data_IF_214161409773
#
_entry.id   IF_214161409773
#
_cell.length_a   1.000
_cell.length_b   1.000
_cell.length_c   1.000
_cell.angle_alpha   90.00
_cell.angle_beta   90.00
_cell.angle_gamma   90.00
#
_symmetry.space_group_name_H-M   'P 1'
#
loop_
_entity.id
_entity.type
_entity.pdbx_description
1 polymer ?
2 non-polymer ?
3 water ?
#
# COMPACT_ATOMS: atom_id res chain seq x y z
N UNK A 14 -24.61 1.77 4.65
CA UNK A 14 -25.61 2.10 3.64
C UNK A 14 -25.46 1.22 2.40
N UNK A 15 -24.23 0.82 2.08
CA UNK A 15 -24.01 -0.16 1.03
C UNK A 15 -23.75 -1.55 1.61
N UNK A 16 -24.26 -2.59 0.98
CA UNK A 16 -24.18 -3.95 1.52
C UNK A 16 -23.77 -4.98 0.47
N UNK A 17 -23.06 -6.01 0.90
CA UNK A 17 -22.80 -7.18 0.07
C UNK A 17 -24.03 -8.06 -0.11
N UNK A 18 -24.33 -8.39 -1.36
CA UNK A 18 -25.45 -9.27 -1.68
C UNK A 18 -25.01 -10.72 -1.86
N UNK A 19 -24.06 -10.95 -2.75
CA UNK A 19 -23.51 -12.29 -2.97
C UNK A 19 -22.12 -12.22 -3.60
N UNK A 20 -21.30 -13.24 -3.33
CA UNK A 20 -19.98 -13.31 -3.93
C UNK A 20 -19.78 -14.69 -4.57
N UNK A 21 -19.71 -14.74 -5.89
CA UNK A 21 -19.55 -16.02 -6.58
C UNK A 21 -18.14 -16.21 -7.13
N UNK A 22 -17.57 -17.39 -6.89
CA UNK A 22 -16.25 -17.76 -7.41
C UNK A 22 -16.20 -17.80 -8.93
N UNK A 23 -15.11 -17.27 -9.50
CA UNK A 23 -14.89 -17.28 -10.94
C UNK A 23 -13.75 -18.23 -11.32
N UNK A 24 -12.72 -18.24 -10.49
CA UNK A 24 -11.60 -19.19 -10.66
C UNK A 24 -10.83 -19.27 -9.36
N UNK A 25 -10.48 -20.48 -8.97
CA UNK A 25 -9.74 -20.67 -7.74
C UNK A 25 -8.34 -21.22 -8.01
N UNK A 26 -7.34 -20.56 -7.45
CA UNK A 26 -5.98 -21.04 -7.57
C UNK A 26 -5.50 -21.68 -6.29
N UNK A 27 -4.25 -22.10 -6.30
CA UNK A 27 -3.61 -22.72 -5.16
C UNK A 27 -3.51 -21.68 -4.05
N UNK A 28 -2.95 -20.49 -4.26
CA UNK A 28 -3.01 -19.50 -3.17
C UNK A 28 -4.15 -18.53 -3.29
N UNK A 29 -4.37 -18.05 -4.51
CA UNK A 29 -5.22 -16.87 -4.68
C UNK A 29 -6.39 -17.21 -5.59
N UNK A 30 -7.54 -16.63 -5.30
CA UNK A 30 -8.76 -16.87 -6.07
C UNK A 30 -9.35 -15.58 -6.64
N UNK A 31 -10.18 -15.73 -7.66
CA UNK A 31 -10.89 -14.61 -8.28
C UNK A 31 -12.39 -14.76 -8.16
N UNK A 32 -13.03 -13.77 -7.54
CA UNK A 32 -14.47 -13.81 -7.33
C UNK A 32 -15.16 -12.63 -7.99
N UNK A 33 -16.44 -12.81 -8.28
CA UNK A 33 -17.30 -11.69 -8.69
C UNK A 33 -18.20 -11.32 -7.53
N UNK A 34 -18.22 -10.03 -7.20
CA UNK A 34 -18.92 -9.57 -6.01
C UNK A 34 -20.13 -8.74 -6.38
N UNK A 35 -21.28 -9.11 -5.83
CA UNK A 35 -22.52 -8.38 -6.05
C UNK A 35 -22.90 -7.60 -4.79
N UNK A 36 -23.13 -6.31 -4.94
CA UNK A 36 -23.44 -5.44 -3.80
C UNK A 36 -24.57 -4.46 -4.14
N UNK A 37 -24.95 -3.63 -3.19
CA UNK A 37 -25.95 -2.61 -3.46
C UNK A 37 -25.47 -1.23 -3.06
N UNK A 38 -25.74 -0.24 -3.91
CA UNK A 38 -25.22 1.10 -3.70
C UNK A 38 -26.21 1.82 -2.77
N UNK A 39 -25.90 3.07 -2.34
CA UNK A 39 -26.83 3.71 -1.40
C UNK A 39 -28.23 3.95 -1.95
N UNK A 40 -28.36 4.06 -3.27
CA UNK A 40 -29.64 4.32 -3.89
C UNK A 40 -30.54 3.08 -3.91
N UNK A 41 -29.93 1.91 -3.69
CA UNK A 41 -30.66 0.65 -3.73
C UNK A 41 -30.44 -0.12 -5.02
N UNK A 42 -29.58 0.42 -5.87
CA UNK A 42 -29.26 -0.19 -7.15
C UNK A 42 -28.19 -1.27 -6.99
N UNK A 43 -28.36 -2.37 -7.71
CA UNK A 43 -27.44 -3.48 -7.68
C UNK A 43 -26.27 -3.29 -8.65
N UNK A 44 -25.04 -3.43 -8.14
CA UNK A 44 -23.85 -3.38 -8.98
C UNK A 44 -22.92 -4.57 -8.78
N UNK A 45 -21.88 -4.64 -9.59
CA UNK A 45 -20.94 -5.77 -9.54
C UNK A 45 -19.49 -5.31 -9.46
N UNK A 46 -18.62 -6.22 -9.05
CA UNK A 46 -17.21 -5.94 -8.89
C UNK A 46 -16.39 -7.22 -9.00
N UNK A 47 -15.22 -7.12 -9.61
CA UNK A 47 -14.31 -8.25 -9.71
C UNK A 47 -13.29 -8.21 -8.56
N UNK A 48 -13.43 -9.12 -7.61
CA UNK A 48 -12.60 -9.10 -6.41
C UNK A 48 -11.53 -10.19 -6.39
N UNK A 49 -10.36 -9.85 -5.87
CA UNK A 49 -9.29 -10.82 -5.67
C UNK A 49 -9.24 -11.20 -4.20
N UNK A 50 -9.14 -12.48 -3.90
CA UNK A 50 -9.07 -12.94 -2.51
C UNK A 50 -8.00 -14.01 -2.33
N UNK A 51 -7.22 -13.90 -1.26
CA UNK A 51 -6.29 -14.97 -0.93
C UNK A 51 -7.08 -16.16 -0.43
N UNK A 52 -6.75 -17.34 -0.95
CA UNK A 52 -7.40 -18.56 -0.50
C UNK A 52 -6.70 -19.04 0.75
N UNK A 53 -5.75 -18.25 1.24
CA UNK A 53 -4.81 -18.80 2.20
C UNK A 53 -5.46 -19.01 3.58
N UNK A 54 -6.19 -18.04 4.14
CA UNK A 54 -6.77 -18.27 5.47
C UNK A 54 -7.53 -17.04 5.99
N UNK A 55 -8.46 -17.27 6.91
CA UNK A 55 -9.36 -16.28 7.45
C UNK A 55 -9.26 -16.16 9.05
N UNK A 56 -8.48 -17.00 9.76
CA UNK A 56 -8.59 -17.08 11.24
C UNK A 56 -7.96 -15.87 11.88
N UNK A 57 -7.21 -15.11 11.10
CA UNK A 57 -6.23 -14.22 11.72
C UNK A 57 -6.83 -12.86 11.95
N UNK A 58 -6.04 -12.00 12.57
CA UNK A 58 -6.45 -10.62 12.76
C UNK A 58 -6.30 -9.99 11.35
N UNK A 59 -5.42 -10.59 10.53
CA UNK A 59 -5.13 -10.15 9.16
C UNK A 59 -4.37 -11.20 8.31
N UNK A 60 -4.35 -11.06 6.98
CA UNK A 60 -3.64 -12.04 6.12
C UNK A 60 -2.17 -12.15 6.52
N UNK A 61 -1.52 -11.01 6.70
CA UNK A 61 -0.10 -10.98 6.98
C UNK A 61 0.35 -9.81 7.82
N UNK A 62 1.65 -9.58 7.83
CA UNK A 62 2.22 -8.44 8.52
C UNK A 62 3.28 -7.78 7.67
N UNK A 63 3.44 -6.48 7.87
CA UNK A 63 4.55 -5.74 7.33
C UNK A 63 5.34 -5.21 8.52
N UNK A 64 6.65 -5.33 8.48
CA UNK A 64 7.48 -4.92 9.61
C UNK A 64 8.23 -3.63 9.31
N UNK A 65 8.06 -2.62 10.14
CA UNK A 65 8.89 -1.43 10.07
C UNK A 65 10.03 -1.56 11.09
N UNK A 66 11.22 -1.96 10.60
CA UNK A 66 12.37 -2.25 11.47
C UNK A 66 13.27 -1.04 11.63
N UNK A 67 13.37 -0.55 12.86
CA UNK A 67 14.16 0.64 13.14
C UNK A 67 15.50 0.28 13.78
N UNK A 68 16.56 0.31 12.96
CA UNK A 68 17.91 0.04 13.42
C UNK A 68 18.43 1.16 14.30
N UNK A 69 18.54 0.91 15.60
CA UNK A 69 18.95 1.93 16.56
C UNK A 69 20.39 1.73 17.05
N UNK A 70 21.25 2.73 16.81
CA UNK A 70 22.63 2.71 17.28
C UNK A 70 23.01 4.02 17.97
N UNK A 71 23.84 3.93 19.01
CA UNK A 71 24.24 5.12 19.76
C UNK A 71 25.13 6.10 18.99
N UNK A 72 25.81 5.64 17.95
CA UNK A 72 26.70 6.52 17.21
C UNK A 72 26.14 6.89 15.85
N UNK A 73 24.92 6.45 15.58
CA UNK A 73 24.28 6.75 14.31
C UNK A 73 22.86 7.24 14.43
N UNK A 74 22.37 7.81 13.32
CA UNK A 74 20.96 8.08 13.14
C UNK A 74 20.28 6.75 12.83
N UNK A 75 19.03 6.60 13.23
CA UNK A 75 18.29 5.36 12.98
C UNK A 75 18.22 5.03 11.48
N UNK A 76 18.43 3.75 11.17
CA UNK A 76 18.25 3.24 9.82
C UNK A 76 16.91 2.53 9.73
N UNK A 77 16.33 2.53 8.54
CA UNK A 77 15.18 1.71 8.27
C UNK A 77 15.65 0.49 7.50
N UNK A 78 15.35 -0.69 8.03
CA UNK A 78 15.77 -1.92 7.39
C UNK A 78 14.75 -2.32 6.33
N UNK A 79 15.17 -2.28 5.07
CA UNK A 79 14.31 -2.66 3.95
C UNK A 79 14.88 -3.89 3.26
N UNK A 80 14.03 -4.57 2.50
CA UNK A 80 14.47 -5.75 1.74
C UNK A 80 14.26 -5.59 0.24
N UNK A 81 15.17 -6.16 -0.54
CA UNK A 81 15.04 -6.18 -2.00
C UNK A 81 14.82 -7.61 -2.47
N UNK A 82 13.76 -7.81 -3.23
CA UNK A 82 13.36 -9.15 -3.63
C UNK A 82 12.62 -9.15 -4.96
N UNK A 83 12.90 -10.18 -5.76
CA UNK A 83 12.23 -10.37 -7.04
C UNK A 83 10.76 -10.72 -6.83
N UNK A 84 9.89 -9.99 -7.51
CA UNK A 84 8.45 -10.21 -7.46
C UNK A 84 7.92 -10.55 -8.84
N UNK A 85 7.60 -11.84 -9.06
CA UNK A 85 7.09 -12.34 -10.33
C UNK A 85 5.91 -11.55 -10.93
N UNK A 86 4.94 -11.09 -10.10
CA UNK A 86 3.88 -10.32 -10.75
C UNK A 86 4.39 -9.01 -11.35
N UNK A 87 5.39 -8.41 -10.73
CA UNK A 87 6.00 -7.18 -11.22
C UNK A 87 7.02 -7.47 -12.32
N UNK A 88 7.44 -8.74 -12.42
CA UNK A 88 8.49 -9.12 -13.34
C UNK A 88 9.81 -8.44 -13.06
N UNK A 89 10.10 -8.19 -11.78
CA UNK A 89 11.30 -7.48 -11.38
C UNK A 89 11.46 -7.34 -9.87
N UNK A 90 12.55 -6.73 -9.44
CA UNK A 90 12.85 -6.61 -8.02
C UNK A 90 12.10 -5.45 -7.38
N UNK A 91 11.73 -5.62 -6.10
CA UNK A 91 10.99 -4.60 -5.38
C UNK A 91 11.59 -4.34 -4.00
N UNK A 92 11.62 -3.07 -3.59
CA UNK A 92 12.10 -2.71 -2.26
C UNK A 92 10.93 -2.58 -1.28
N UNK A 93 10.91 -3.45 -0.26
CA UNK A 93 9.76 -3.52 0.65
C UNK A 93 10.11 -3.55 2.14
N UNK A 94 9.10 -3.31 2.97
CA UNK A 94 9.19 -3.67 4.38
C UNK A 94 9.23 -5.20 4.42
N UNK A 95 10.00 -5.75 5.36
CA UNK A 95 9.93 -7.20 5.58
C UNK A 95 8.47 -7.58 5.81
N UNK A 96 8.01 -8.60 5.11
CA UNK A 96 6.60 -8.93 5.17
C UNK A 96 6.35 -10.38 4.85
N UNK A 97 5.18 -10.87 5.25
CA UNK A 97 4.80 -12.23 4.96
C UNK A 97 3.48 -12.57 5.61
N UNK A 98 2.86 -13.65 5.13
CA UNK A 98 1.64 -14.13 5.73
C UNK A 98 1.92 -14.53 7.17
N UNK A 99 0.96 -14.26 8.05
CA UNK A 99 1.03 -14.75 9.43
C UNK A 99 0.66 -16.21 9.45
N UNK A 100 1.47 -17.03 10.12
CA UNK A 100 1.13 -18.43 10.23
C UNK A 100 -0.15 -18.57 11.04
N UNK A 101 -0.71 -19.77 11.08
CA UNK A 101 -1.97 -19.96 11.76
C UNK A 101 -1.81 -20.18 13.26
N UNK A 102 -2.48 -19.35 14.05
CA UNK A 102 -2.40 -19.41 15.49
C UNK A 102 -1.32 -18.47 15.99
N UNK A 103 -0.65 -17.82 15.05
CA UNK A 103 0.45 -16.93 15.36
C UNK A 103 -0.08 -15.52 15.55
N UNK A 104 0.44 -14.81 16.53
CA UNK A 104 0.04 -13.43 16.74
C UNK A 104 0.73 -12.56 15.69
N UNK A 105 0.16 -11.38 15.41
CA UNK A 105 0.82 -10.42 14.51
C UNK A 105 2.23 -10.09 15.00
N UNK A 106 2.35 -9.89 16.31
CA UNK A 106 3.63 -9.55 16.91
C UNK A 106 4.65 -10.66 16.67
N UNK A 107 4.21 -11.90 16.84
CA UNK A 107 5.12 -13.04 16.68
C UNK A 107 5.57 -13.20 15.24
N UNK A 108 4.61 -13.13 14.32
CA UNK A 108 4.92 -13.22 12.89
C UNK A 108 5.84 -12.10 12.44
N UNK A 109 5.61 -10.91 12.99
CA UNK A 109 6.47 -9.77 12.71
C UNK A 109 7.89 -10.10 13.09
N UNK A 110 8.09 -10.44 14.37
CA UNK A 110 9.43 -10.79 14.86
C UNK A 110 10.03 -11.96 14.12
N UNK A 111 9.20 -12.96 13.81
CA UNK A 111 9.67 -14.10 13.03
C UNK A 111 10.13 -13.67 11.63
N UNK A 112 9.25 -12.98 10.92
CA UNK A 112 9.49 -12.55 9.55
C UNK A 112 10.72 -11.66 9.43
N UNK A 113 10.83 -10.70 10.34
CA UNK A 113 11.97 -9.78 10.35
C UNK A 113 13.27 -10.56 10.42
N UNK A 114 13.25 -11.57 11.28
CA UNK A 114 14.40 -12.42 11.53
C UNK A 114 14.77 -13.27 10.32
N UNK A 115 13.74 -13.87 9.71
CA UNK A 115 13.93 -14.74 8.57
C UNK A 115 14.57 -14.03 7.38
N UNK A 116 14.16 -12.79 7.16
CA UNK A 116 14.58 -12.02 5.98
C UNK A 116 15.87 -11.24 6.20
N UNK A 117 16.09 -10.77 7.41
CA UNK A 117 17.22 -9.88 7.67
C UNK A 117 18.26 -10.48 8.60
N UNK A 118 17.82 -11.39 9.47
CA UNK A 118 18.69 -11.97 10.47
C UNK A 118 18.64 -11.19 11.77
N UNK A 119 17.99 -10.02 11.74
CA UNK A 119 17.87 -9.18 12.93
C UNK A 119 16.88 -9.73 13.93
N UNK A 120 17.24 -9.66 15.19
CA UNK A 120 16.34 -9.99 16.27
C UNK A 120 15.89 -8.70 16.95
N UNK A 121 14.60 -8.41 16.89
CA UNK A 121 14.12 -7.15 17.42
C UNK A 121 13.11 -7.24 18.54
N UNK A 122 12.65 -6.07 18.98
CA UNK A 122 11.63 -5.98 20.02
C UNK A 122 10.40 -5.25 19.47
N UNK A 123 9.23 -5.70 19.89
CA UNK A 123 7.99 -5.04 19.50
C UNK A 123 7.90 -3.62 20.05
N UNK A 124 7.63 -2.66 19.19
CA UNK A 124 7.41 -1.27 19.61
C UNK A 124 5.91 -0.97 19.64
N UNK A 125 5.21 -1.27 18.55
CA UNK A 125 3.75 -1.11 18.50
C UNK A 125 3.12 -1.94 17.39
N UNK A 126 1.83 -2.21 17.52
CA UNK A 126 1.11 -3.03 16.57
C UNK A 126 -0.15 -2.29 16.11
N UNK A 127 -0.31 -2.17 14.80
CA UNK A 127 -1.40 -1.40 14.21
C UNK A 127 -2.69 -2.23 14.16
N UNK A 128 -3.83 -1.57 13.89
CA UNK A 128 -5.03 -2.29 13.48
C UNK A 128 -4.84 -2.98 12.11
N UNK A 129 -5.78 -3.83 11.72
CA UNK A 129 -5.73 -4.46 10.41
C UNK A 129 -5.94 -3.39 9.33
N UNK A 130 -5.08 -3.35 8.33
CA UNK A 130 -5.20 -2.34 7.27
C UNK A 130 -5.17 -2.97 5.89
N UNK A 131 -5.97 -2.41 4.97
CA UNK A 131 -6.14 -2.99 3.64
C UNK A 131 -4.94 -2.74 2.72
N UNK A 132 -4.48 -3.81 2.07
CA UNK A 132 -3.36 -3.71 1.13
C UNK A 132 -3.79 -3.08 -0.19
N UNK A 133 -4.99 -3.40 -0.63
CA UNK A 133 -5.47 -3.01 -1.96
C UNK A 133 -6.99 -3.03 -2.02
N UNK A 134 -7.63 -2.08 -1.34
CA UNK A 134 -9.10 -2.09 -1.16
C UNK A 134 -9.88 -2.13 -2.47
N UNK A 135 -9.36 -1.49 -3.52
CA UNK A 135 -10.07 -1.43 -4.78
C UNK A 135 -9.93 -2.68 -5.62
N UNK A 136 -9.25 -3.69 -5.08
CA UNK A 136 -8.94 -4.90 -5.83
C UNK A 136 -9.03 -6.17 -4.98
N UNK A 137 -8.69 -6.08 -3.69
CA UNK A 137 -8.63 -7.28 -2.87
C UNK A 137 -9.08 -7.07 -1.43
N UNK A 138 -9.12 -8.15 -0.67
CA UNK A 138 -9.53 -8.09 0.73
C UNK A 138 -8.35 -8.34 1.65
N UNK A 139 -7.14 -8.34 1.08
CA UNK A 139 -5.93 -8.52 1.88
C UNK A 139 -5.81 -7.43 2.93
N UNK A 140 -5.67 -7.87 4.18
CA UNK A 140 -5.39 -6.96 5.26
C UNK A 140 -4.09 -7.39 5.92
N UNK A 141 -3.36 -6.42 6.47
CA UNK A 141 -2.12 -6.69 7.18
C UNK A 141 -1.98 -5.85 8.42
N UNK A 142 -1.03 -6.23 9.26
CA UNK A 142 -0.57 -5.39 10.34
C UNK A 142 0.77 -4.75 10.06
N UNK A 143 0.84 -3.47 10.33
CA UNK A 143 2.08 -2.77 10.28
C UNK A 143 2.63 -2.77 11.69
N UNK A 144 3.63 -3.60 11.91
CA UNK A 144 4.21 -3.77 13.23
C UNK A 144 5.54 -3.06 13.26
N UNK A 145 5.65 -2.08 14.15
CA UNK A 145 6.91 -1.36 14.34
C UNK A 145 7.81 -2.14 15.28
N UNK A 146 9.03 -2.40 14.82
CA UNK A 146 9.98 -3.20 15.59
C UNK A 146 11.32 -2.50 15.70
N UNK A 147 11.80 -2.30 16.92
CA UNK A 147 13.12 -1.69 17.11
C UNK A 147 14.21 -2.75 17.13
N UNK A 148 15.38 -2.39 16.60
CA UNK A 148 16.54 -3.25 16.56
C UNK A 148 17.73 -2.62 17.26
N UNK A 149 18.26 -3.29 18.28
CA UNK A 149 19.46 -2.81 18.95
C UNK A 149 20.71 -3.12 18.13
N UNK A 150 21.11 -2.17 17.28
CA UNK A 150 22.25 -2.35 16.40
C UNK A 150 23.60 -2.27 17.09
N UNK A 151 23.58 -2.00 18.39
CA UNK A 151 24.81 -1.93 19.18
C UNK A 151 25.04 -3.25 19.87
N UNK A 152 23.98 -4.01 20.00
CA UNK A 152 24.04 -5.32 20.62
C UNK A 152 24.91 -6.24 19.74
N UNK A 153 25.61 -7.18 20.38
CA UNK A 153 26.60 -8.01 19.69
C UNK A 153 25.97 -8.96 18.66
N UNK A 154 24.84 -9.56 19.06
CA UNK A 154 23.98 -10.36 18.20
C UNK A 154 23.83 -9.78 16.79
N UNK A 155 23.45 -8.50 16.76
CA UNK A 155 23.13 -7.77 15.54
C UNK A 155 24.37 -7.14 14.89
N UNK A 156 25.56 -7.56 15.32
CA UNK A 156 26.81 -6.96 14.83
C UNK A 156 26.78 -6.96 13.31
N UNK A 157 26.55 -8.12 12.70
CA UNK A 157 25.93 -8.15 11.39
C UNK A 157 25.30 -9.54 11.24
N UNK A 158 23.96 -9.58 11.26
CA UNK A 158 23.08 -10.74 11.18
C UNK A 158 23.27 -11.55 9.91
N UNK A 159 22.73 -12.76 9.90
CA UNK A 159 22.56 -13.49 8.67
C UNK A 159 21.14 -14.05 8.61
N UNK A 160 20.44 -13.82 7.48
CA UNK A 160 19.01 -14.06 7.31
C UNK A 160 18.64 -15.54 7.39
N UNK A 161 18.66 -16.10 8.61
CA UNK A 161 18.23 -17.47 8.92
C UNK A 161 18.66 -18.48 7.84
N UNK A 164 15.64 -18.65 3.51
CA UNK A 164 15.42 -20.09 3.55
C UNK A 164 14.35 -20.61 2.56
N UNK A 165 14.72 -20.55 1.29
CA UNK A 165 13.99 -21.02 0.14
C UNK A 165 13.99 -19.94 -0.94
N UNK A 166 13.91 -18.67 -0.52
CA UNK A 166 13.93 -17.55 -1.46
C UNK A 166 15.19 -16.68 -1.29
N UNK A 167 15.30 -15.64 -2.09
CA UNK A 167 16.50 -14.81 -2.12
C UNK A 167 16.25 -13.34 -1.86
N UNK A 168 16.55 -12.92 -0.64
CA UNK A 168 16.24 -11.59 -0.16
C UNK A 168 17.50 -10.82 0.21
N UNK A 169 17.68 -9.67 -0.41
CA UNK A 169 18.80 -8.78 -0.11
C UNK A 169 18.36 -7.72 0.90
N UNK A 170 19.20 -7.47 1.89
CA UNK A 170 18.90 -6.52 2.95
C UNK A 170 19.48 -5.14 2.67
N UNK A 171 18.64 -4.11 2.83
CA UNK A 171 19.07 -2.73 2.61
C UNK A 171 18.68 -1.84 3.78
N UNK A 172 19.68 -1.28 4.45
CA UNK A 172 19.42 -0.37 5.55
C UNK A 172 19.64 1.08 5.12
N UNK A 173 18.62 1.90 5.30
CA UNK A 173 18.68 3.30 4.89
C UNK A 173 18.33 4.24 6.04
N UNK A 174 19.06 5.35 6.15
CA UNK A 174 18.86 6.36 7.22
C UNK A 174 17.44 6.93 7.22
N UNK A 175 16.80 6.96 8.39
CA UNK A 175 15.42 7.42 8.51
C UNK A 175 15.24 8.89 8.13
N UNK A 176 16.20 9.73 8.52
CA UNK A 176 16.10 11.16 8.27
C UNK A 176 16.42 11.51 6.81
N UNK A 177 16.68 10.49 6.02
CA UNK A 177 17.09 10.69 4.63
C UNK A 177 16.53 9.56 3.76
N UNK A 178 15.41 9.00 4.17
CA UNK A 178 14.87 7.80 3.51
C UNK A 178 14.45 8.02 2.05
N UNK A 179 13.63 9.03 1.82
CA UNK A 179 13.01 9.26 0.51
C UNK A 179 14.00 9.48 -0.62
N UNK A 180 15.01 10.31 -0.39
CA UNK A 180 15.98 10.64 -1.43
C UNK A 180 16.87 9.42 -1.69
N UNK A 181 17.15 8.65 -0.66
CA UNK A 181 17.90 7.40 -0.84
C UNK A 181 17.06 6.37 -1.58
N UNK A 182 15.75 6.41 -1.37
CA UNK A 182 14.83 5.53 -2.11
C UNK A 182 14.74 5.92 -3.59
N UNK A 183 14.58 7.21 -3.87
CA UNK A 183 14.55 7.70 -5.24
C UNK A 183 15.85 7.39 -5.97
N UNK A 184 16.96 7.36 -5.23
CA UNK A 184 18.26 7.06 -5.82
C UNK A 184 18.35 5.62 -6.36
N UNK A 185 17.97 4.66 -5.51
CA UNK A 185 18.00 3.24 -5.85
C UNK A 185 17.05 2.87 -6.99
N UNK A 186 15.87 3.48 -6.96
CA UNK A 186 14.75 3.12 -7.83
C UNK A 186 14.93 3.60 -9.27
N UNK A 187 15.86 4.49 -9.51
CA UNK A 187 16.09 4.97 -10.84
C UNK A 187 16.63 3.86 -11.72
N UNK A 188 17.02 2.75 -11.11
CA UNK A 188 17.53 1.60 -11.85
C UNK A 188 16.41 0.96 -12.67
N UNK A 189 16.81 0.09 -13.61
CA UNK A 189 15.87 -0.60 -14.49
C UNK A 189 14.55 -1.35 -14.30
N UNK A 190 14.53 -2.33 -13.39
CA UNK A 190 13.33 -2.82 -12.75
C UNK A 190 13.52 -3.01 -11.27
N UNK A 191 13.44 -1.91 -10.56
CA UNK A 191 13.57 -1.84 -9.13
C UNK A 191 12.51 -0.85 -8.79
N UNK A 192 11.53 -1.25 -8.02
CA UNK A 192 10.44 -0.38 -7.64
C UNK A 192 10.24 -0.33 -6.12
N UNK A 193 10.03 0.87 -5.59
CA UNK A 193 9.71 1.04 -4.19
C UNK A 193 8.25 0.67 -3.95
N UNK A 194 7.99 -0.05 -2.87
CA UNK A 194 6.62 -0.40 -2.47
C UNK A 194 5.89 0.89 -2.05
N UNK A 195 4.58 0.94 -2.29
CA UNK A 195 3.82 2.16 -2.02
C UNK A 195 3.78 2.54 -0.53
N UNK A 196 3.66 1.56 0.35
CA UNK A 196 3.66 1.81 1.79
C UNK A 196 5.03 2.31 2.25
N UNK A 197 6.09 1.75 1.68
CA UNK A 197 7.44 2.18 1.98
C UNK A 197 7.62 3.64 1.57
N UNK A 198 7.14 3.97 0.38
CA UNK A 198 7.29 5.32 -0.14
C UNK A 198 6.42 6.32 0.63
N UNK A 199 5.20 5.92 0.96
CA UNK A 199 4.30 6.77 1.75
C UNK A 199 4.94 7.12 3.10
N UNK A 200 5.53 6.11 3.72
CA UNK A 200 6.27 6.28 4.98
C UNK A 200 7.42 7.25 4.80
N UNK A 201 8.19 7.07 3.72
CA UNK A 201 9.31 7.95 3.42
C UNK A 201 8.84 9.39 3.15
N UNK A 202 7.72 9.51 2.43
CA UNK A 202 7.15 10.82 2.12
C UNK A 202 6.78 11.54 3.41
N UNK A 203 6.12 10.83 4.31
CA UNK A 203 5.71 11.42 5.58
C UNK A 203 6.92 11.81 6.43
N UNK A 204 7.98 11.00 6.39
CA UNK A 204 9.20 11.34 7.12
C UNK A 204 9.76 12.67 6.65
N UNK A 205 9.67 12.91 5.35
CA UNK A 205 10.20 14.13 4.78
C UNK A 205 9.27 15.32 4.99
N UNK A 206 7.95 15.09 4.96
CA UNK A 206 7.00 16.19 5.13
C UNK A 206 7.05 16.67 6.57
N UNK A 207 7.24 15.75 7.49
CA UNK A 207 7.34 16.06 8.90
C UNK A 207 8.65 16.80 9.17
N UNK A 208 9.66 16.50 8.36
CA UNK A 208 11.05 16.92 8.56
C UNK A 208 11.67 16.31 9.82
N UNK B 14 20.25 -12.23 -11.24
CA UNK B 14 19.30 -11.95 -12.31
C UNK B 14 18.21 -13.03 -12.40
N UNK B 15 17.03 -12.68 -11.89
CA UNK B 15 15.85 -13.52 -12.02
C UNK B 15 14.97 -13.02 -13.15
N UNK B 16 14.29 -13.94 -13.83
CA UNK B 16 13.57 -13.65 -15.07
C UNK B 16 12.13 -14.12 -15.06
N UNK B 17 11.25 -13.38 -15.74
CA UNK B 17 9.97 -13.95 -16.12
C UNK B 17 10.26 -14.91 -17.26
N UNK B 18 9.81 -16.14 -17.12
CA UNK B 18 10.02 -17.16 -18.15
C UNK B 18 8.80 -17.22 -19.05
N UNK B 19 7.63 -17.36 -18.44
CA UNK B 19 6.38 -17.41 -19.18
C UNK B 19 5.20 -16.98 -18.31
N UNK B 20 4.16 -16.48 -18.96
CA UNK B 20 2.95 -16.07 -18.26
C UNK B 20 1.71 -16.73 -18.87
N UNK B 21 1.06 -17.55 -18.06
CA UNK B 21 -0.10 -18.32 -18.49
C UNK B 21 -1.39 -17.67 -18.03
N UNK B 22 -2.29 -17.41 -18.96
CA UNK B 22 -3.61 -16.94 -18.57
C UNK B 22 -4.37 -18.04 -17.83
N UNK B 23 -5.02 -17.68 -16.73
CA UNK B 23 -5.86 -18.63 -16.00
C UNK B 23 -7.32 -18.20 -16.10
N UNK B 24 -7.56 -16.89 -16.04
CA UNK B 24 -8.89 -16.33 -16.23
C UNK B 24 -8.84 -14.81 -16.48
N UNK B 25 -9.64 -14.34 -17.44
CA UNK B 25 -9.77 -12.93 -17.75
C UNK B 25 -11.17 -12.38 -17.45
N UNK B 26 -11.22 -11.30 -16.68
CA UNK B 26 -12.45 -10.57 -16.45
C UNK B 26 -12.29 -9.27 -17.21
N UNK B 27 -13.25 -8.36 -17.11
CA UNK B 27 -13.11 -7.07 -17.78
C UNK B 27 -11.96 -6.23 -17.23
N UNK B 28 -11.90 -6.12 -15.90
CA UNK B 28 -11.01 -5.19 -15.25
C UNK B 28 -9.70 -5.87 -14.81
N UNK B 29 -9.79 -7.16 -14.50
CA UNK B 29 -8.70 -7.85 -13.82
C UNK B 29 -8.49 -9.27 -14.35
N UNK B 30 -7.23 -9.69 -14.37
CA UNK B 30 -6.85 -11.02 -14.85
C UNK B 30 -6.15 -11.82 -13.78
N UNK B 31 -6.20 -13.14 -13.92
CA UNK B 31 -5.44 -14.01 -13.05
C UNK B 31 -4.51 -14.83 -13.92
N UNK B 32 -3.21 -14.70 -13.71
CA UNK B 32 -2.24 -15.41 -14.52
C UNK B 32 -1.38 -16.35 -13.71
N UNK B 33 -0.84 -17.35 -14.38
CA UNK B 33 0.15 -18.21 -13.77
C UNK B 33 1.50 -17.78 -14.35
N UNK B 34 2.44 -17.48 -13.47
CA UNK B 34 3.72 -16.91 -13.89
C UNK B 34 4.85 -17.90 -13.59
N UNK B 35 5.63 -18.21 -14.60
CA UNK B 35 6.78 -19.08 -14.43
C UNK B 35 8.03 -18.22 -14.49
N UNK B 36 8.88 -18.33 -13.48
CA UNK B 36 10.09 -17.52 -13.40
C UNK B 36 11.22 -18.42 -12.93
N UNK B 37 12.46 -17.94 -12.96
CA UNK B 37 13.51 -18.75 -12.34
C UNK B 37 14.53 -17.93 -11.55
N UNK B 38 14.89 -18.54 -10.44
CA UNK B 38 15.69 -18.00 -9.37
C UNK B 38 17.19 -18.02 -9.66
N UNK B 39 18.02 -17.47 -8.75
CA UNK B 39 19.46 -17.53 -9.01
C UNK B 39 20.04 -18.95 -9.04
N UNK B 40 19.36 -19.94 -8.44
CA UNK B 40 19.89 -21.31 -8.45
C UNK B 40 19.72 -22.00 -9.79
N UNK B 41 18.82 -21.48 -10.63
CA UNK B 41 18.57 -22.08 -11.93
C UNK B 41 17.30 -22.93 -11.95
N UNK B 42 16.59 -22.95 -10.83
CA UNK B 42 15.34 -23.71 -10.76
C UNK B 42 14.16 -22.89 -11.24
N UNK B 43 13.25 -23.53 -11.96
CA UNK B 43 12.04 -22.85 -12.42
C UNK B 43 11.01 -22.93 -11.29
N UNK B 44 10.45 -21.79 -10.91
CA UNK B 44 9.39 -21.78 -9.91
C UNK B 44 8.19 -21.06 -10.52
N UNK B 45 7.07 -21.06 -9.81
CA UNK B 45 5.86 -20.45 -10.33
C UNK B 45 5.25 -19.48 -9.33
N UNK B 46 4.34 -18.65 -9.82
CA UNK B 46 3.68 -17.63 -9.01
C UNK B 46 2.33 -17.33 -9.62
N UNK B 47 1.32 -17.12 -8.77
CA UNK B 47 -0.01 -16.73 -9.23
C UNK B 47 -0.17 -15.22 -9.19
N UNK B 48 -0.17 -14.60 -10.37
CA UNK B 48 -0.17 -13.14 -10.46
C UNK B 48 -1.53 -12.57 -10.86
N UNK B 49 -1.87 -11.43 -10.29
CA UNK B 49 -3.06 -10.68 -10.67
C UNK B 49 -2.66 -9.47 -11.54
N UNK B 50 -3.35 -9.25 -12.65
CA UNK B 50 -3.06 -8.09 -13.50
C UNK B 50 -4.32 -7.36 -13.95
N UNK B 51 -4.27 -6.04 -13.85
CA UNK B 51 -5.34 -5.19 -14.39
C UNK B 51 -5.23 -5.18 -15.90
N UNK B 52 -6.36 -5.32 -16.58
CA UNK B 52 -6.37 -5.24 -18.04
C UNK B 52 -6.44 -3.79 -18.47
N UNK B 53 -6.40 -2.89 -17.50
CA UNK B 53 -6.73 -1.49 -17.73
C UNK B 53 -5.60 -0.66 -18.37
N UNK B 54 -4.34 -0.86 -17.96
CA UNK B 54 -3.28 -0.03 -18.49
C UNK B 54 -2.43 -0.71 -19.55
N UNK B 55 -1.85 0.10 -20.41
CA UNK B 55 -1.07 -0.37 -21.53
C UNK B 55 0.28 0.33 -21.52
N UNK B 56 0.27 1.49 -22.16
CA UNK B 56 1.44 2.26 -22.52
C UNK B 56 2.05 3.12 -21.40
N UNK B 57 1.36 3.27 -20.27
CA UNK B 57 1.66 4.39 -19.37
C UNK B 57 2.71 4.11 -18.29
N UNK B 58 3.08 5.17 -17.57
CA UNK B 58 4.04 5.09 -16.48
C UNK B 58 3.49 4.32 -15.28
N UNK B 59 2.17 4.31 -15.13
CA UNK B 59 1.50 3.60 -14.05
C UNK B 59 -0.01 3.51 -14.30
N UNK B 60 -0.67 2.61 -13.59
CA UNK B 60 -2.12 2.42 -13.71
C UNK B 60 -2.89 3.67 -13.30
N UNK B 61 -2.53 4.21 -12.13
CA UNK B 61 -3.25 5.32 -11.55
C UNK B 61 -2.39 6.19 -10.65
N UNK B 62 -3.07 7.02 -9.87
CA UNK B 62 -2.39 7.88 -8.92
C UNK B 62 -3.11 7.84 -7.58
N UNK B 63 -2.34 8.07 -6.52
CA UNK B 63 -2.89 8.30 -5.20
C UNK B 63 -2.54 9.73 -4.78
N UNK B 64 -3.52 10.43 -4.24
CA UNK B 64 -3.31 11.84 -3.92
C UNK B 64 -3.20 12.05 -2.41
N UNK B 65 -2.10 12.68 -2.00
CA UNK B 65 -1.97 13.12 -0.61
C UNK B 65 -2.31 14.59 -0.54
N UNK B 66 -3.55 14.91 -0.15
CA UNK B 66 -4.04 16.29 -0.15
C UNK B 66 -3.88 16.98 1.18
N UNK B 67 -3.05 18.01 1.20
CA UNK B 67 -2.78 18.76 2.41
C UNK B 67 -3.55 20.08 2.41
N UNK B 68 -4.66 20.13 3.14
CA UNK B 68 -5.45 21.34 3.29
C UNK B 68 -4.71 22.36 4.16
N UNK B 69 -4.23 23.44 3.53
CA UNK B 69 -3.42 24.44 4.23
C UNK B 69 -4.20 25.74 4.45
N UNK B 70 -4.37 26.09 5.71
CA UNK B 70 -5.06 27.32 6.07
C UNK B 70 -4.23 28.10 7.06
N UNK B 71 -4.22 29.43 6.91
CA UNK B 71 -3.41 30.29 7.74
C UNK B 71 -3.87 30.24 9.19
N UNK B 72 -2.92 30.24 10.12
CA UNK B 72 -3.24 30.19 11.56
C UNK B 72 -3.95 28.91 11.96
N UNK B 73 -3.85 27.88 11.12
CA UNK B 73 -4.46 26.59 11.42
C UNK B 73 -3.41 25.48 11.28
N UNK B 74 -3.72 24.31 11.82
CA UNK B 74 -2.98 23.11 11.47
C UNK B 74 -3.42 22.64 10.10
N UNK B 75 -2.48 22.08 9.36
CA UNK B 75 -2.77 21.45 8.08
C UNK B 75 -3.68 20.25 8.28
N UNK B 76 -4.67 20.08 7.41
CA UNK B 76 -5.49 18.87 7.43
C UNK B 76 -5.05 17.94 6.32
N UNK B 77 -5.23 16.64 6.52
CA UNK B 77 -5.09 15.68 5.44
C UNK B 77 -6.48 15.29 4.96
N UNK B 78 -6.74 15.49 3.67
CA UNK B 78 -8.05 15.17 3.10
C UNK B 78 -8.12 13.70 2.70
N UNK B 79 -8.97 12.94 3.37
CA UNK B 79 -9.16 11.53 3.05
C UNK B 79 -10.57 11.26 2.54
N UNK B 80 -10.76 10.12 1.85
CA UNK B 80 -12.08 9.75 1.37
C UNK B 80 -12.55 8.46 2.03
N UNK B 81 -13.86 8.38 2.26
CA UNK B 81 -14.46 7.18 2.81
C UNK B 81 -15.44 6.59 1.79
N UNK B 82 -15.24 5.32 1.45
CA UNK B 82 -16.03 4.70 0.39
C UNK B 82 -16.11 3.19 0.57
N UNK B 83 -17.27 2.65 0.22
CA UNK B 83 -17.49 1.21 0.29
C UNK B 83 -16.61 0.49 -0.75
N UNK B 84 -15.92 -0.56 -0.32
CA UNK B 84 -15.08 -1.34 -1.22
C UNK B 84 -15.56 -2.78 -1.27
N UNK B 85 -16.22 -3.15 -2.37
CA UNK B 85 -16.79 -4.50 -2.56
C UNK B 85 -15.84 -5.68 -2.26
N UNK B 86 -14.53 -5.59 -2.61
CA UNK B 86 -13.71 -6.73 -2.20
C UNK B 86 -13.56 -6.83 -0.69
N UNK B 87 -13.54 -5.69 -0.02
CA UNK B 87 -13.43 -5.65 1.44
C UNK B 87 -14.77 -5.93 2.10
N UNK B 88 -15.84 -5.81 1.32
CA UNK B 88 -17.19 -5.96 1.83
C UNK B 88 -17.48 -4.93 2.91
N UNK B 89 -16.89 -3.76 2.78
CA UNK B 89 -17.03 -2.72 3.77
C UNK B 89 -16.32 -1.43 3.39
N UNK B 90 -16.46 -0.41 4.23
CA UNK B 90 -15.91 0.91 3.97
C UNK B 90 -14.44 1.04 4.32
N UNK B 91 -13.74 1.89 3.57
CA UNK B 91 -12.31 2.12 3.77
C UNK B 91 -11.96 3.60 3.74
N UNK B 92 -10.99 3.99 4.55
CA UNK B 92 -10.44 5.33 4.55
C UNK B 92 -9.19 5.37 3.69
N UNK B 93 -9.24 6.15 2.62
CA UNK B 93 -8.16 6.13 1.64
C UNK B 93 -7.73 7.53 1.20
N UNK B 94 -6.53 7.59 0.62
CA UNK B 94 -6.13 8.74 -0.18
C UNK B 94 -6.97 8.73 -1.43
N UNK B 95 -7.37 9.93 -1.89
CA UNK B 95 -8.04 10.03 -3.19
C UNK B 95 -7.20 9.36 -4.27
N UNK B 96 -7.82 8.52 -5.08
CA UNK B 96 -7.08 7.73 -6.07
C UNK B 96 -7.94 7.38 -7.27
N UNK B 97 -7.29 7.04 -8.37
CA UNK B 97 -7.98 6.62 -9.58
C UNK B 97 -7.03 6.37 -10.73
N UNK B 98 -7.50 5.63 -11.72
CA UNK B 98 -6.71 5.33 -12.92
C UNK B 98 -6.33 6.58 -13.68
N UNK B 99 -5.12 6.59 -14.23
CA UNK B 99 -4.73 7.65 -15.15
C UNK B 99 -5.36 7.36 -16.51
N UNK B 100 -6.02 8.38 -17.06
CA UNK B 100 -6.63 8.26 -18.39
C UNK B 100 -5.56 8.09 -19.47
N UNK B 101 -5.99 7.90 -20.71
CA UNK B 101 -5.04 7.75 -21.80
C UNK B 101 -4.55 9.13 -22.21
N UNK B 102 -3.23 9.34 -22.17
CA UNK B 102 -2.65 10.61 -22.56
C UNK B 102 -2.47 11.66 -21.46
N UNK B 103 -2.92 11.33 -20.25
CA UNK B 103 -2.87 12.25 -19.12
C UNK B 103 -1.58 12.12 -18.30
N UNK B 104 -1.04 13.23 -17.82
CA UNK B 104 0.14 13.17 -16.94
C UNK B 104 -0.30 12.75 -15.55
N UNK B 105 0.62 12.18 -14.75
CA UNK B 105 0.27 11.86 -13.36
C UNK B 105 -0.26 13.08 -12.60
N UNK B 106 0.41 14.22 -12.78
CA UNK B 106 0.02 15.44 -12.09
C UNK B 106 -1.40 15.85 -12.44
N UNK B 107 -1.74 15.75 -13.71
CA UNK B 107 -3.06 16.14 -14.19
C UNK B 107 -4.13 15.19 -13.65
N UNK B 108 -3.84 13.90 -13.70
CA UNK B 108 -4.76 12.89 -13.16
C UNK B 108 -4.96 13.09 -11.66
N UNK B 109 -3.88 13.45 -10.95
CA UNK B 109 -3.94 13.75 -9.53
C UNK B 109 -4.92 14.88 -9.24
N UNK B 110 -4.69 16.04 -9.84
CA UNK B 110 -5.56 17.20 -9.63
C UNK B 110 -7.01 16.93 -10.08
N UNK B 111 -7.16 16.18 -11.16
CA UNK B 111 -8.48 15.79 -11.64
C UNK B 111 -9.21 14.94 -10.62
N UNK B 112 -8.58 13.86 -10.18
CA UNK B 112 -9.18 12.93 -9.23
C UNK B 112 -9.55 13.61 -7.92
N UNK B 113 -8.66 14.45 -7.43
CA UNK B 113 -8.88 15.19 -6.20
C UNK B 113 -10.13 16.06 -6.28
N UNK B 114 -10.27 16.76 -7.39
CA UNK B 114 -11.42 17.63 -7.58
C UNK B 114 -12.69 16.79 -7.72
N UNK B 115 -12.60 15.71 -8.48
CA UNK B 115 -13.76 14.86 -8.70
C UNK B 115 -14.30 14.25 -7.41
N UNK B 116 -13.42 13.82 -6.52
CA UNK B 116 -13.86 13.13 -5.32
C UNK B 116 -14.14 14.09 -4.17
N UNK B 117 -13.37 15.16 -4.05
CA UNK B 117 -13.48 16.07 -2.90
C UNK B 117 -13.98 17.46 -3.26
N UNK B 118 -13.75 17.87 -4.51
CA UNK B 118 -14.11 19.19 -4.96
C UNK B 118 -12.99 20.19 -4.80
N UNK B 119 -11.93 19.79 -4.10
CA UNK B 119 -10.80 20.69 -3.86
C UNK B 119 -9.95 20.88 -5.10
N UNK B 120 -9.50 22.11 -5.30
CA UNK B 120 -8.54 22.43 -6.34
C UNK B 120 -7.17 22.69 -5.73
N UNK B 121 -6.19 21.86 -6.03
CA UNK B 121 -4.88 22.00 -5.41
C UNK B 121 -3.74 22.29 -6.36
N UNK B 122 -2.54 22.39 -5.79
CA UNK B 122 -1.32 22.58 -6.58
C UNK B 122 -0.35 21.42 -6.36
N UNK B 123 0.35 21.02 -7.42
CA UNK B 123 1.33 19.96 -7.29
C UNK B 123 2.49 20.37 -6.41
N UNK B 124 2.79 19.56 -5.39
CA UNK B 124 3.94 19.80 -4.52
C UNK B 124 5.10 18.91 -4.95
N UNK B 125 4.80 17.63 -5.14
CA UNK B 125 5.79 16.70 -5.66
C UNK B 125 5.10 15.48 -6.22
N UNK B 126 5.80 14.78 -7.11
CA UNK B 126 5.27 13.58 -7.75
C UNK B 126 6.27 12.44 -7.66
N UNK B 127 5.82 11.28 -7.20
CA UNK B 127 6.72 10.16 -6.99
C UNK B 127 6.98 9.40 -8.28
N UNK B 128 8.01 8.55 -8.28
CA UNK B 128 8.13 7.53 -9.32
C UNK B 128 6.96 6.55 -9.22
N UNK B 129 6.81 5.67 -10.20
CA UNK B 129 5.80 4.63 -10.13
C UNK B 129 6.16 3.67 -9.00
N UNK B 130 5.17 3.33 -8.18
CA UNK B 130 5.38 2.47 -7.01
C UNK B 130 4.37 1.32 -6.97
N UNK B 131 4.79 0.17 -6.42
CA UNK B 131 3.95 -1.03 -6.41
C UNK B 131 2.82 -0.94 -5.41
N UNK B 132 1.60 -1.23 -5.85
CA UNK B 132 0.45 -1.26 -4.95
C UNK B 132 0.42 -2.53 -4.12
N UNK B 133 0.82 -3.64 -4.73
CA UNK B 133 0.69 -4.96 -4.13
C UNK B 133 1.67 -5.94 -4.79
N UNK B 134 2.98 -5.73 -4.58
CA UNK B 134 4.06 -6.42 -5.31
C UNK B 134 4.04 -7.96 -5.22
N UNK B 135 3.62 -8.49 -4.09
CA UNK B 135 3.63 -9.93 -3.90
C UNK B 135 2.43 -10.64 -4.51
N UNK B 136 1.56 -9.88 -5.17
CA UNK B 136 0.30 -10.44 -5.67
C UNK B 136 -0.13 -9.90 -7.04
N UNK B 137 0.25 -8.66 -7.34
CA UNK B 137 -0.19 -7.99 -8.55
C UNK B 137 0.90 -7.11 -9.16
N UNK B 138 0.60 -6.55 -10.33
CA UNK B 138 1.56 -5.65 -11.00
C UNK B 138 1.10 -4.20 -11.07
N UNK B 139 0.03 -3.88 -10.33
CA UNK B 139 -0.46 -2.51 -10.27
C UNK B 139 0.59 -1.55 -9.72
N UNK B 140 0.85 -0.49 -10.48
CA UNK B 140 1.72 0.59 -10.02
C UNK B 140 0.95 1.90 -10.00
N UNK B 141 1.36 2.81 -9.12
CA UNK B 141 0.75 4.13 -9.05
C UNK B 141 1.82 5.20 -8.86
N UNK B 142 1.42 6.44 -9.09
CA UNK B 142 2.23 7.56 -8.69
C UNK B 142 1.58 8.12 -7.42
N UNK B 143 2.40 8.39 -6.41
CA UNK B 143 1.88 9.07 -5.23
C UNK B 143 2.15 10.55 -5.38
N UNK B 144 1.09 11.32 -5.59
CA UNK B 144 1.24 12.74 -5.84
C UNK B 144 0.82 13.56 -4.63
N UNK B 145 1.77 14.30 -4.08
CA UNK B 145 1.50 15.21 -2.97
C UNK B 145 0.97 16.52 -3.53
N UNK B 146 -0.20 16.93 -3.04
CA UNK B 146 -0.88 18.11 -3.53
C UNK B 146 -1.31 19.02 -2.39
N UNK B 147 -0.86 20.28 -2.44
CA UNK B 147 -1.26 21.25 -1.43
C UNK B 147 -2.53 21.95 -1.85
N UNK B 148 -3.40 22.22 -0.88
CA UNK B 148 -4.65 22.89 -1.16
C UNK B 148 -4.73 24.19 -0.37
N UNK B 149 -4.89 25.30 -1.09
CA UNK B 149 -5.05 26.58 -0.42
C UNK B 149 -6.48 26.72 0.06
N UNK B 150 -6.71 26.33 1.31
CA UNK B 150 -8.05 26.36 1.87
C UNK B 150 -8.55 27.76 2.14
N UNK B 151 -7.71 28.75 1.87
CA UNK B 151 -8.12 30.15 2.04
C UNK B 151 -8.58 30.80 0.73
N UNK B 152 -8.15 30.26 -0.40
CA UNK B 152 -8.53 30.76 -1.72
C UNK B 152 -10.03 30.53 -1.96
N UNK B 153 -10.63 31.36 -2.80
CA UNK B 153 -12.09 31.37 -2.97
C UNK B 153 -12.67 30.09 -3.58
N UNK B 154 -12.04 29.57 -4.63
CA UNK B 154 -12.42 28.26 -5.17
C UNK B 154 -12.63 27.18 -4.08
N UNK B 155 -11.69 27.05 -3.14
CA UNK B 155 -11.75 25.97 -2.15
C UNK B 155 -12.54 26.26 -0.89
N UNK B 156 -13.20 27.41 -0.83
CA UNK B 156 -14.00 27.83 0.31
C UNK B 156 -15.08 26.79 0.60
N UNK B 157 -15.78 26.41 -0.47
CA UNK B 157 -16.57 25.19 -0.43
C UNK B 157 -16.52 24.45 -1.75
N UNK B 158 -15.76 23.35 -1.75
CA UNK B 158 -15.55 22.41 -2.85
C UNK B 158 -16.84 21.74 -3.23
N UNK B 159 -16.93 21.18 -4.44
CA UNK B 159 -18.04 20.29 -4.76
C UNK B 159 -17.60 19.05 -5.51
N UNK B 160 -17.94 17.88 -4.97
CA UNK B 160 -17.50 16.61 -5.57
C UNK B 160 -18.23 16.40 -6.89
N UNK B 161 -17.53 15.95 -7.93
CA UNK B 161 -18.20 15.54 -9.14
C UNK B 161 -17.98 14.05 -9.38
N UNK B 162 -18.77 13.21 -8.70
CA UNK B 162 -18.57 11.77 -8.70
C UNK B 162 -19.21 11.15 -9.94
N UNK B 163 -18.70 10.00 -10.36
CA UNK B 163 -19.28 9.31 -11.50
C UNK B 163 -20.50 8.52 -11.09
N UNK B 164 -20.97 7.69 -12.01
CA UNK B 164 -22.17 6.89 -11.82
C UNK B 164 -22.02 6.01 -10.57
N UNK B 165 -21.16 5.01 -10.65
CA UNK B 165 -20.94 4.09 -9.55
C UNK B 165 -20.22 4.62 -8.31
N UNK B 166 -19.98 5.93 -8.25
CA UNK B 166 -19.18 6.46 -7.14
C UNK B 166 -19.94 7.25 -6.06
N UNK B 167 -19.81 6.79 -4.83
CA UNK B 167 -20.40 7.43 -3.68
C UNK B 167 -19.30 7.70 -2.66
N UNK B 168 -18.79 8.93 -2.64
CA UNK B 168 -17.59 9.23 -1.85
C UNK B 168 -17.81 10.28 -0.77
N UNK B 169 -17.51 9.90 0.47
CA UNK B 169 -17.57 10.84 1.58
C UNK B 169 -16.18 11.43 1.88
N UNK B 170 -16.12 12.73 2.11
CA UNK B 170 -14.86 13.40 2.39
C UNK B 170 -14.60 13.52 3.88
N UNK B 171 -13.38 13.13 4.28
CA UNK B 171 -12.98 13.21 5.67
C UNK B 171 -11.63 13.89 5.82
N UNK B 172 -11.62 15.04 6.49
CA UNK B 172 -10.40 15.79 6.73
C UNK B 172 -9.93 15.61 8.17
N UNK B 173 -8.68 15.21 8.33
CA UNK B 173 -8.11 15.00 9.65
C UNK B 173 -6.83 15.80 9.80
N UNK B 174 -6.61 16.39 10.98
CA UNK B 174 -5.40 17.18 11.20
C UNK B 174 -4.12 16.38 11.02
N UNK B 175 -3.20 16.93 10.24
CA UNK B 175 -1.90 16.31 9.95
C UNK B 175 -1.08 16.10 11.23
N UNK B 176 -1.16 17.04 12.15
CA UNK B 176 -0.34 17.02 13.35
C UNK B 176 -0.80 15.98 14.36
N UNK B 177 -1.90 15.30 14.03
CA UNK B 177 -2.49 14.34 14.95
C UNK B 177 -3.14 13.21 14.14
N UNK B 178 -2.59 12.90 12.97
CA UNK B 178 -3.27 12.01 12.04
C UNK B 178 -3.53 10.61 12.60
N UNK B 179 -2.49 9.98 13.15
CA UNK B 179 -2.58 8.57 13.57
C UNK B 179 -3.67 8.30 14.61
N UNK B 180 -3.76 9.17 15.61
CA UNK B 180 -4.75 9.04 16.68
C UNK B 180 -6.15 9.38 16.22
N UNK B 181 -6.28 10.32 15.29
CA UNK B 181 -7.59 10.64 14.74
C UNK B 181 -8.09 9.49 13.87
N UNK B 182 -7.16 8.79 13.24
CA UNK B 182 -7.51 7.63 12.42
C UNK B 182 -8.04 6.53 13.33
N UNK B 183 -7.31 6.26 14.42
CA UNK B 183 -7.73 5.27 15.41
C UNK B 183 -9.06 5.67 16.03
N UNK B 184 -9.28 6.97 16.17
CA UNK B 184 -10.52 7.50 16.73
C UNK B 184 -11.71 7.14 15.83
N UNK B 185 -11.56 7.35 14.53
CA UNK B 185 -12.64 7.06 13.57
C UNK B 185 -13.04 5.59 13.60
N UNK B 186 -12.06 4.71 13.73
CA UNK B 186 -12.34 3.28 13.69
C UNK B 186 -12.99 2.84 15.01
N UNK B 187 -12.79 3.62 16.06
CA UNK B 187 -13.44 3.35 17.34
C UNK B 187 -14.93 3.65 17.30
N UNK B 188 -15.27 4.76 16.65
CA UNK B 188 -16.64 5.23 16.51
C UNK B 188 -17.51 4.30 15.64
N UNK B 189 -16.93 3.81 14.56
CA UNK B 189 -17.54 2.73 13.79
C UNK B 189 -16.43 1.89 13.18
N UNK B 190 -16.77 0.67 12.78
CA UNK B 190 -15.82 -0.19 12.08
C UNK B 190 -15.61 0.12 10.61
N UNK B 191 -14.48 0.74 10.33
CA UNK B 191 -14.00 0.90 8.96
C UNK B 191 -12.52 0.56 8.97
N UNK B 192 -11.92 0.48 7.78
CA UNK B 192 -10.54 0.05 7.71
C UNK B 192 -9.71 1.13 7.04
N UNK B 193 -8.60 1.50 7.68
CA UNK B 193 -7.68 2.46 7.13
C UNK B 193 -6.80 1.79 6.07
N UNK B 194 -6.58 2.50 4.96
CA UNK B 194 -5.69 2.01 3.91
C UNK B 194 -4.25 1.95 4.40
N UNK B 195 -3.51 0.97 3.89
CA UNK B 195 -2.14 0.72 4.34
C UNK B 195 -1.22 1.89 4.05
N UNK B 196 -1.40 2.54 2.90
CA UNK B 196 -0.58 3.70 2.56
C UNK B 196 -0.90 4.88 3.48
N UNK B 197 -2.18 5.06 3.81
CA UNK B 197 -2.57 6.11 4.75
C UNK B 197 -1.96 5.87 6.13
N UNK B 198 -2.02 4.63 6.61
CA UNK B 198 -1.51 4.34 7.95
C UNK B 198 0.00 4.50 7.98
N UNK B 199 0.68 4.04 6.93
CA UNK B 199 2.14 4.18 6.84
C UNK B 199 2.54 5.65 6.91
N UNK B 200 1.79 6.47 6.18
CA UNK B 200 2.02 7.91 6.21
C UNK B 200 1.80 8.45 7.62
N UNK B 201 0.70 8.05 8.26
CA UNK B 201 0.39 8.54 9.60
C UNK B 201 1.45 8.06 10.60
N UNK B 202 1.85 6.80 10.46
CA UNK B 202 2.85 6.20 11.34
C UNK B 202 4.17 6.95 11.29
N UNK B 203 4.65 7.24 10.08
CA UNK B 203 5.92 7.94 9.90
C UNK B 203 5.88 9.36 10.50
N UNK B 204 4.71 10.01 10.42
CA UNK B 204 4.56 11.35 10.99
C UNK B 204 4.91 11.36 12.47
N UNK B 205 4.55 10.31 13.20
CA UNK B 205 4.90 10.25 14.62
C UNK B 205 6.33 9.78 14.81
N UNK B 206 6.78 8.88 13.94
CA UNK B 206 8.14 8.34 13.99
C UNK B 206 9.23 9.35 13.66
N UNK B 207 8.91 10.36 12.86
CA UNK B 207 9.94 11.29 12.39
C UNK B 207 10.62 12.01 13.55
N UNK B 208 11.95 12.09 13.46
CA UNK B 208 12.86 12.48 14.54
C UNK B 208 12.81 11.49 15.70
X LIG C 1 3.17 -11.73 1.25
X LIG C 1 3.66 -15.15 0.25
X LIG C 1 3.64 -13.02 0.74
X LIG C 1 3.66 -18.99 -5.31
X LIG C 1 2.99 -18.20 -4.39
X LIG C 1 1.85 -17.57 -4.76
X LIG C 1 1.18 -16.79 -3.92
X LIG C 1 -0.06 -16.12 -4.35
X LIG C 1 1.65 -16.62 -2.68
X LIG C 1 2.83 -17.27 -2.25
X LIG C 1 3.56 -17.29 -1.08
X LIG C 1 3.18 -16.56 0.17
X LIG C 1 4.83 -14.65 -0.16
X LIG C 1 4.83 -13.30 0.14
X LIG C 1 3.91 -10.60 1.10
X LIG C 1 3.40 -9.41 1.57
X LIG C 1 2.13 -9.39 2.22
X LIG C 1 1.48 -7.93 2.83
X LIG C 1 1.44 -10.52 2.35
X LIG C 1 -0.10 -10.46 3.12
X LIG C 1 1.93 -11.71 1.88
X LIG C 1 2.90 -14.13 0.82
X LIG C 1 4.62 -18.06 -1.24
X LIG C 1 5.60 -18.33 -0.24
X LIG C 1 6.24 -17.25 0.42
X LIG C 1 6.71 -17.61 1.81
X LIG C 1 7.35 -18.89 1.83
X LIG C 1 6.65 -19.96 1.18
X LIG C 1 6.30 -19.56 -0.23
X LIG C 1 4.62 -18.57 -2.50
X LIG C 1 3.50 -18.06 -3.14
X LIG C 1 0.97 -15.84 -1.86
X LIG C 1 1.37 -17.72 -5.97
X LIG D 1 -8.59 2.14 -8.41
X LIG D 1 -11.43 1.45 -10.65
X LIG D 1 -9.87 1.91 -9.13
X LIG D 1 -16.24 -3.30 -11.12
X LIG D 1 -14.90 -2.88 -11.14
X LIG D 1 -13.91 -3.80 -10.88
X LIG D 1 -12.59 -3.43 -10.90
X LIG D 1 -11.54 -4.43 -10.60
X LIG D 1 -12.26 -2.14 -11.19
X LIG D 1 -13.28 -1.16 -11.48
X LIG D 1 -13.29 0.22 -11.80
X LIG D 1 -12.07 1.11 -11.97
X LIG D 1 -12.08 1.70 -9.49
X LIG D 1 -11.12 1.97 -8.53
X LIG D 1 -8.66 2.45 -7.07
X LIG D 1 -7.49 2.68 -6.36
X LIG D 1 -6.22 2.60 -7.03
X LIG D 1 -4.80 2.90 -6.07
X LIG D 1 -6.16 2.29 -8.36
X LIG D 1 -4.60 2.17 -9.22
X LIG D 1 -7.35 2.05 -9.08
X LIG D 1 -10.03 1.59 -10.45
X LIG D 1 -14.58 0.60 -11.96
X LIG D 1 -15.02 1.95 -12.28
X LIG D 1 -14.88 2.95 -11.28
X LIG D 1 -14.69 4.31 -11.90
X LIG D 1 -15.77 4.64 -12.76
X LIG D 1 -16.14 3.60 -13.69
X LIG D 1 -16.14 2.20 -13.11
X LIG D 1 -15.41 -0.48 -11.75
X LIG D 1 -14.61 -1.58 -11.44
X LIG D 1 -10.96 -1.79 -11.20
X LIG D 1 -14.22 -5.06 -10.60
#
# INVERSE_FOLDING_TARGET
>A
MESQEPTESSQNGKQYIISEELISEGKWVKLEKTTYMDPTGKTRTWESVKRTTRKEQTADGVAVIPVLQRTLHYECIVLVKQFRPPMGGYCIEFPAGLIDDGETPEAAALRELEEETGYKGDIAECSPAVCMDPGLSNCTIHIVTVTINGDDAENARPKPKPGDGEFVEVISLPKNDLLQRLDALVAEEHLTVDARVYSYALALKHANAKPFEVPFLKF
>B
MESQEPTESSQNGKQYIISEELISEGKWVKLEKTTYMDPTGKTRTWESVKRTTRKEQTADGVAVIPVLQRTLHYECIVLVKQFRPPMGGYCIEFPAGLIDDGETPEAAALRELEEETGYKGDIAECSPAVCMDPGLSNCTIHIVTVTINGDDAENARPKPKPGDGEFVEVISLPKNDLLQRLDALVAEEHLTVDARVYSYALALKHANAKPFEVPFLKF
>C hetero
1 9CH C14 C10 C13 C01 N02 C03 N04 C05 C06 C07 N08 C09 N11 N12 C15 C16 C17 CL1 C19 CL2 C21 O22 C23 N24 C25 C26 N27 C28 C29 N30 C31 O32 O33
>D hetero
1 9CH C14 C10 C13 C01 N02 C03 N04 C05 C06 C07 N08 C09 N11 N12 C15 C16 C17 CL1 C19 CL2 C21 O22 C23 N24 C25 C26 N27 C28 C29 N30 C31 O32 O33
#
